data_IF_382083507708
#
_entry.id   IF_382083507708
#
_cell.length_a   1.000
_cell.length_b   1.000
_cell.length_c   1.000
_cell.angle_alpha   90.00
_cell.angle_beta   90.00
_cell.angle_gamma   90.00
#
_symmetry.space_group_name_H-M   'P 1'
#
loop_
_entity.id
_entity.type
_entity.pdbx_description
1 polymer ?
#
# COMPACT_ATOMS: atom_id res chain seq x y z
N UNK A 1 12.62 18.08 -0.15
CA UNK A 1 11.23 17.64 -0.79
C UNK A 1 10.43 16.49 0.32
N UNK A 2 9.03 17.85 0.25
CA UNK A 2 8.54 16.61 1.08
C UNK A 2 7.52 15.53 0.75
N UNK A 3 7.37 14.39 1.63
CA UNK A 3 6.87 13.54 0.96
C UNK A 3 5.14 12.87 1.47
N UNK A 4 4.78 12.07 1.24
CA UNK A 4 3.12 12.28 1.60
C UNK A 4 3.11 10.59 1.03
N UNK A 5 2.75 9.78 2.48
CA UNK A 5 2.30 8.61 2.60
C UNK A 5 0.57 8.57 1.94
N UNK A 6 0.33 8.12 0.63
CA UNK A 6 -1.28 7.62 -0.29
C UNK A 6 -1.53 6.50 0.63
N UNK A 7 -3.06 6.33 1.12
CA UNK A 7 -3.87 5.32 1.09
C UNK A 7 -4.60 5.47 -0.08
N UNK A 8 -5.39 3.69 -0.09
CA UNK A 8 -6.42 3.87 -1.48
C UNK A 8 -7.71 4.44 -1.02
N UNK A 9 -7.79 4.79 -2.44
CA UNK A 9 -8.98 6.01 -2.71
C UNK A 9 -10.22 5.23 -2.43
N UNK A 10 -10.72 6.16 -1.58
CA UNK A 10 -12.29 5.94 -1.17
C UNK A 10 -12.94 5.28 -2.14
N UNK A 11 -13.49 5.66 -2.86
CA UNK A 11 -14.41 5.07 -3.90
C UNK A 11 -14.17 3.54 -4.26
N UNK A 12 -12.82 3.15 -4.49
CA UNK A 12 -12.45 1.71 -4.76
C UNK A 12 -12.73 1.14 -3.39
N UNK A 13 -12.35 1.33 -2.84
CA UNK A 13 -12.28 0.54 -0.98
C UNK A 13 -14.07 -0.04 -0.95
N UNK A 14 -14.82 1.41 -1.06
CA UNK A 14 -16.32 1.62 -1.01
C UNK A 14 -16.78 0.08 -1.97
N UNK A 15 -16.31 0.26 -2.95
CA UNK A 15 -16.92 -0.97 -4.24
C UNK A 15 -16.17 -2.03 -3.61
N UNK A 16 -15.44 -2.47 -3.59
CA UNK A 16 -14.88 -3.54 -2.45
C UNK A 16 -15.61 -3.88 -1.15
N UNK A 17 -15.93 -3.09 -0.52
CA UNK A 17 -16.84 -2.86 1.01
C UNK A 17 -17.80 -3.76 0.86
N UNK A 18 -18.30 -2.96 -0.40
CA UNK A 18 -19.78 -3.68 -1.17
C UNK A 18 -20.21 -4.79 -1.70
N UNK A 19 -18.90 -5.38 -1.66
CA UNK A 19 -19.17 -6.47 -2.24
C UNK A 19 -18.93 -6.98 -3.96
N UNK A 20 -18.10 -5.50 -4.42
CA UNK A 20 -17.51 -5.54 -5.77
C UNK A 20 -16.48 -6.67 -6.14
N UNK A 21 -15.62 -6.71 -7.47
CA UNK A 21 -14.78 -7.35 -7.46
C UNK A 21 -13.34 -6.99 -7.78
N UNK A 22 -12.62 -8.22 -7.15
CA UNK A 22 -11.03 -7.82 -7.03
C UNK A 22 -10.29 -7.37 -8.18
N UNK A 23 -8.82 -7.38 -8.26
CA UNK A 23 -8.28 -7.47 -9.53
C UNK A 23 -8.32 -8.72 -10.31
N UNK A 24 -8.88 -9.93 -10.42
CA UNK A 24 -8.93 -11.19 -10.64
C UNK A 24 -10.40 -11.67 -10.97
N UNK A 25 -11.01 -10.40 -10.53
CA UNK A 25 -13.00 -10.25 -10.79
C UNK A 25 -13.50 -11.40 -9.74
N UNK A 26 -13.00 -11.75 -8.86
CA UNK A 26 -13.59 -12.54 -7.68
C UNK A 26 -14.24 -11.52 -6.59
N UNK A 27 -15.07 -12.36 -5.69
CA UNK A 27 -15.74 -11.19 -4.75
C UNK A 27 -13.92 -11.57 -3.66
N UNK A 28 -13.98 -10.42 -2.85
CA UNK A 28 -13.49 -10.48 -1.82
C UNK A 28 -13.45 -11.54 -0.31
N UNK A 29 -12.74 -11.96 0.10
CA UNK A 29 -12.47 -13.01 1.20
C UNK A 29 -13.28 -12.13 2.39
N UNK A 30 -14.07 -12.66 3.23
CA UNK A 30 -14.30 -11.96 4.62
C UNK A 30 -14.04 -12.99 5.87
N UNK A 31 -13.40 -12.56 6.84
CA UNK A 31 -13.00 -12.74 7.75
C UNK A 31 -12.96 -12.10 9.18
N UNK A 32 -12.98 -12.36 10.19
CA UNK A 32 -12.57 -11.86 11.30
C UNK A 32 -11.39 -11.90 12.02
N UNK A 33 -10.61 -10.36 12.61
CA UNK A 33 -9.82 -10.21 12.74
C UNK A 33 -9.22 -11.25 14.39
N UNK A 34 -8.04 -11.26 14.51
CA UNK A 34 -7.80 -12.08 15.31
C UNK A 34 -7.00 -10.69 16.40
N UNK A 35 -7.00 -9.38 15.76
CA UNK A 35 -6.09 -8.86 16.64
C UNK A 35 -4.74 -8.43 16.22
N UNK A 36 -4.10 -9.00 15.27
CA UNK A 36 -2.68 -9.38 15.10
C UNK A 36 -2.69 -9.22 13.73
N UNK A 37 -1.76 -8.48 13.22
CA UNK A 37 -1.39 -8.63 11.78
C UNK A 37 -2.32 -8.32 10.22
N UNK A 38 -3.42 -7.44 10.29
CA UNK A 38 -4.26 -6.97 9.70
C UNK A 38 -4.05 -5.94 9.35
N UNK A 39 -3.63 -5.05 8.38
CA UNK A 39 -3.07 -4.02 8.00
C UNK A 39 -4.20 -3.45 6.85
N UNK A 40 -5.02 -2.45 7.76
CA UNK A 40 -6.11 -2.06 6.53
C UNK A 40 -5.25 -1.11 5.16
N UNK A 41 -5.37 -1.16 4.17
CA UNK A 41 -5.04 0.03 3.22
C UNK A 41 -5.55 1.22 2.26
N UNK A 42 -6.62 1.42 3.62
CA UNK A 42 -7.48 2.36 3.61
C UNK A 42 -7.32 3.77 4.75
N UNK A 43 -7.61 3.07 6.11
CA UNK A 43 -7.13 3.83 7.01
C UNK A 43 -5.54 4.08 7.79
N UNK A 44 -4.96 3.28 6.99
CA UNK A 44 -3.38 2.30 7.37
C UNK A 44 -3.38 2.48 8.69
N UNK A 45 -4.10 1.83 9.43
CA UNK A 45 -4.30 1.31 10.71
C UNK A 45 -4.33 -0.42 10.82
N UNK A 46 -4.18 -0.76 11.98
CA UNK A 46 -4.30 -2.10 11.63
C UNK A 46 -5.93 -2.54 12.01
N UNK A 47 -6.77 -3.72 11.96
CA UNK A 47 -8.26 -4.19 11.84
C UNK A 47 -7.77 -4.74 13.56
N UNK A 48 -8.69 -4.38 14.60
CA UNK A 48 -8.82 -4.68 15.88
C UNK A 48 -9.22 -6.33 15.86
N UNK A 49 -8.87 -6.86 16.83
CA UNK A 49 -9.69 -8.22 17.27
C UNK A 49 -11.37 -8.27 17.10
N UNK A 50 -11.53 -8.97 16.67
CA UNK A 50 -13.25 -9.41 16.48
C UNK A 50 -14.07 -8.07 15.76
N UNK A 51 -13.16 -7.21 14.97
CA UNK A 51 -13.73 -6.72 13.62
C UNK A 51 -13.54 -7.72 11.91
N UNK A 52 -14.45 -7.16 11.69
CA UNK A 52 -14.67 -7.93 10.00
C UNK A 52 -13.41 -7.54 9.12
N UNK A 53 -12.84 -8.01 8.55
CA UNK A 53 -11.91 -7.64 7.14
C UNK A 53 -12.32 -8.06 6.41
N UNK A 54 -11.79 -8.12 4.88
CA UNK A 54 -11.62 -8.53 3.72
C UNK A 54 -10.40 -8.86 3.21
N UNK A 55 -9.88 -9.81 2.24
CA UNK A 55 -9.25 -10.28 1.88
C UNK A 55 -8.91 -10.05 0.42
N UNK A 56 -8.33 -9.84 -0.52
CA UNK A 56 -8.69 -9.33 -1.74
C UNK A 56 -6.91 -9.58 -2.61
N UNK A 57 -7.29 -9.86 -4.16
CA UNK A 57 -6.14 -9.57 -5.14
C UNK A 57 -6.28 -7.89 -5.05
N UNK A 58 -5.23 -7.34 -5.25
CA UNK A 58 -4.67 -5.94 -5.54
C UNK A 58 -4.24 -5.56 -6.52
N UNK A 59 -4.17 -4.76 -7.08
CA UNK A 59 -2.76 -4.45 -8.47
C UNK A 59 -2.91 -3.00 -8.35
N UNK A 60 -1.59 -2.41 -7.91
CA UNK A 60 -1.74 -1.09 -7.36
C UNK A 60 -1.20 -0.33 -8.45
N UNK A 61 -2.07 -1.07 -9.82
CA UNK A 61 -1.49 -0.15 -10.88
C UNK A 61 -2.65 0.07 -12.07
N UNK A 62 -2.85 1.23 -12.89
CA UNK A 62 -3.99 1.66 -13.86
C UNK A 62 -4.12 0.83 -14.84
N UNK A 63 -2.89 -0.29 -15.27
CA UNK A 63 -3.15 -1.49 -16.10
C UNK A 63 -2.46 -2.16 -15.88
N UNK A 64 -2.79 -3.54 -16.70
CA UNK A 64 -1.96 -4.91 -16.95
C UNK A 64 -0.85 -4.48 -18.03
N UNK A 65 0.41 -4.22 -17.15
CA UNK A 65 1.77 -4.38 -17.97
C UNK A 65 2.73 -5.59 -16.96
N UNK A 66 4.14 -5.83 -17.81
CA UNK A 66 4.90 -6.72 -17.00
C UNK A 66 5.02 -6.45 -15.46
N UNK A 67 5.48 -5.23 -15.36
CA UNK A 67 5.73 -5.11 -13.98
C UNK A 67 4.32 -4.60 -13.12
N UNK A 68 3.29 -4.78 -13.08
CA UNK A 68 1.43 -4.81 -12.75
C UNK A 68 2.07 -5.84 -11.50
N UNK A 69 2.17 -5.79 -10.41
CA UNK A 69 2.19 -6.66 -9.23
C UNK A 69 1.07 -6.96 -8.83
N UNK A 70 0.09 -7.89 -8.71
CA UNK A 70 -0.92 -7.95 -7.89
C UNK A 70 -0.67 -8.88 -7.00
N UNK A 71 -0.70 -8.53 -5.51
CA UNK A 71 -0.89 -9.26 -4.04
C UNK A 71 -1.61 -9.38 -3.41
N UNK A 72 -2.02 -10.13 -2.31
CA UNK A 72 -2.87 -9.95 -1.40
C UNK A 72 -2.98 -8.67 -0.04
N UNK A 73 -4.29 -7.68 -0.36
CA UNK A 73 -4.08 -6.93 0.85
C UNK A 73 -5.59 -6.99 1.60
N UNK A 74 -5.26 -6.20 2.97
CA UNK A 74 -6.65 -6.27 3.58
C UNK A 74 -7.20 -5.14 3.75
N UNK A 75 -8.24 -5.17 4.10
CA UNK A 75 -8.93 -3.87 4.23
C UNK A 75 -10.16 -4.47 5.12
N UNK A 76 -10.63 -2.94 6.30
CA UNK A 76 -11.78 -3.81 7.18
C UNK A 76 -13.02 -3.91 6.26
N UNK A 77 -13.48 -4.20 6.75
CA UNK A 77 -14.86 -5.16 5.99
C UNK A 77 -15.82 -4.09 6.00
N UNK A 78 -16.30 -3.22 7.41
CA UNK A 78 -16.69 -1.89 7.34
C UNK A 78 -16.25 -0.80 6.82
N UNK A 79 -16.94 0.17 6.69
CA UNK A 79 -16.75 1.43 5.77
C UNK A 79 -16.06 1.90 7.27
N UNK A 80 -14.37 2.19 6.83
CA UNK A 80 -13.15 2.96 7.66
C UNK A 80 -13.08 4.54 6.87
N UNK A 81 -12.82 5.72 7.98
CA UNK A 81 -12.16 6.02 7.26
C UNK A 81 -10.91 6.51 6.79
N UNK A 82 -10.48 7.31 5.82
CA UNK A 82 -9.67 7.02 4.86
C UNK A 82 -8.44 7.88 5.59
N UNK A 83 -6.96 7.01 5.77
CA UNK A 83 -6.16 7.91 6.57
C UNK A 83 -5.48 9.19 5.99
N UNK A 84 -5.38 10.12 6.82
CA UNK A 84 -5.06 11.57 6.13
C UNK A 84 -3.50 11.42 5.04
N UNK A 85 -2.96 12.21 4.53
CA UNK A 85 -1.99 12.40 3.86
C UNK A 85 -1.12 12.97 4.18
N UNK A 86 -0.10 12.25 5.27
CA UNK A 86 0.53 13.38 6.10
C UNK A 86 2.19 12.38 5.45
N UNK A 87 3.41 12.96 6.04
CA UNK A 87 5.05 12.80 6.24
C UNK A 87 4.82 12.12 7.35
N UNK A 88 4.00 11.55 8.23
CA UNK A 88 4.53 10.87 9.41
C UNK A 88 3.98 8.96 8.93
N UNK A 89 4.91 8.20 9.18
CA UNK A 89 5.06 6.30 8.84
C UNK A 89 3.67 6.15 9.44
N UNK A 90 2.95 5.16 8.44
CA UNK A 90 2.01 4.43 8.90
C UNK A 90 1.74 3.67 9.91
N UNK A 91 0.82 4.03 10.95
CA UNK A 91 0.86 2.73 11.78
C UNK A 91 0.68 1.14 11.21
N UNK A 92 0.75 0.82 10.29
CA UNK A 92 0.62 -0.90 9.58
C UNK A 92 1.78 -0.99 9.10
N UNK A 93 3.06 -0.11 9.41
CA UNK A 93 4.42 -0.19 8.81
C UNK A 93 5.02 -0.75 10.33
N UNK A 94 4.41 -1.77 10.71
CA UNK A 94 5.36 -2.51 12.32
C UNK A 94 6.65 -2.76 12.31
N UNK A 95 6.80 -3.60 10.81
CA UNK A 95 7.71 -4.81 10.59
C UNK A 95 9.05 -4.00 10.59
N UNK A 96 10.18 -4.55 11.05
CA UNK A 96 11.58 -3.91 11.00
C UNK A 96 12.11 -3.10 9.63
N UNK A 97 11.71 -3.45 8.51
CA UNK A 97 12.14 -3.44 7.53
C UNK A 97 10.91 -3.83 6.09
N UNK A 98 11.32 -2.43 5.06
CA UNK A 98 10.35 -2.89 3.98
C UNK A 98 10.85 -2.64 2.64
N UNK A 99 10.02 -2.97 1.66
CA UNK A 99 10.77 -2.76 0.08
C UNK A 99 10.57 -1.65 0.14
N UNK A 100 11.35 -0.59 -0.39
CA UNK A 100 11.20 0.92 -1.01
C UNK A 100 11.41 0.76 -2.35
N UNK A 101 10.53 1.32 -3.41
CA UNK A 101 11.05 0.91 -4.44
C UNK A 101 10.32 1.90 -5.66
N UNK A 102 11.20 3.14 -6.13
CA UNK A 102 10.64 3.49 -7.39
C UNK A 102 9.98 3.31 -8.51
N UNK A 103 9.02 4.00 -9.25
CA UNK A 103 8.57 3.58 -9.89
C UNK A 103 8.42 4.92 -11.08
N UNK A 104 8.19 5.11 -12.74
CA UNK A 104 8.72 6.14 -13.24
C UNK A 104 6.91 6.27 -13.89
N UNK A 105 6.88 7.45 -15.19
CA UNK A 105 5.37 7.79 -15.10
C UNK A 105 4.65 6.67 -15.79
N UNK A 106 5.53 5.39 -16.66
CA UNK A 106 5.39 4.67 -17.52
C UNK A 106 5.02 3.41 -16.37
N UNK A 107 4.57 3.74 -14.93
CA UNK A 107 4.38 3.14 -14.28
C UNK A 107 5.27 1.44 -13.88
N UNK A 108 6.62 1.52 -14.38
CA UNK A 108 7.60 0.87 -14.80
C UNK A 108 8.78 0.96 -13.56
N UNK A 109 9.50 -0.08 -12.84
CA UNK A 109 10.04 -0.25 -11.94
C UNK A 109 11.75 0.63 -12.66
N UNK A 110 11.86 1.56 -11.76
CA UNK A 110 13.31 2.41 -12.18
C UNK A 110 14.32 1.50 -11.34
N UNK A 111 14.98 0.77 -12.40
CA UNK A 111 16.33 -0.01 -11.88
C UNK A 111 17.52 0.91 -11.24
N UNK A 112 17.75 0.24 -10.08
CA UNK A 112 18.60 0.81 -8.96
C UNK A 112 17.66 1.83 -8.05
N UNK A 113 16.13 1.85 -7.86
CA UNK A 113 16.16 2.78 -6.77
C UNK A 113 15.40 1.56 -5.80
N UNK A 114 15.45 0.65 -6.47
CA UNK A 114 14.99 -0.49 -5.14
C UNK A 114 15.70 -0.77 -4.11
N UNK A 115 14.93 -1.04 -2.74
CA UNK A 115 16.07 -1.52 -1.77
C UNK A 115 15.00 -2.04 -0.31
N UNK A 116 15.64 -2.68 0.62
CA UNK A 116 15.33 -2.94 1.77
C UNK A 116 15.68 -1.97 2.88
N UNK A 117 14.80 -1.14 4.13
CA UNK A 117 14.74 -0.05 4.35
C UNK A 117 14.57 -0.53 5.72
N UNK A 118 14.78 0.26 6.75
CA UNK A 118 14.51 -0.23 7.55
C UNK A 118 13.69 1.12 8.16
N UNK A 119 12.48 0.52 8.80
CA UNK A 119 11.19 1.29 9.18
C UNK A 119 11.29 2.91 9.25
N UNK A 120 12.31 3.68 9.91
CA UNK A 120 12.36 4.63 10.90
C UNK A 120 12.74 5.65 9.29
N UNK A 121 13.80 4.62 8.38
CA UNK A 121 14.62 5.43 7.45
C UNK A 121 13.45 5.40 6.08
N UNK A 122 12.51 5.11 6.11
CA UNK A 122 11.34 5.04 4.89
C UNK A 122 11.38 6.30 4.30
N UNK A 123 11.14 7.50 4.76
CA UNK A 123 10.92 8.67 4.19
C UNK A 123 11.82 9.48 3.84
N UNK A 124 12.79 9.78 4.68
CA UNK A 124 14.54 9.82 3.94
C UNK A 124 14.67 9.34 2.40
N UNK A 125 14.94 7.83 2.36
CA UNK A 125 15.26 6.69 1.62
C UNK A 125 13.81 7.79 0.27
N UNK A 126 12.65 8.04 0.29
CA UNK A 126 11.80 8.07 -0.37
C UNK A 126 11.81 9.58 -1.28
N UNK A 127 12.70 10.60 -0.36
CA UNK A 127 13.35 11.51 -0.35
C UNK A 127 14.40 11.70 -1.33
N UNK A 128 15.52 10.89 -0.98
CA UNK A 128 16.43 11.00 -1.89
C UNK A 128 16.02 10.30 -3.14
N UNK A 129 15.10 9.04 -3.26
CA UNK A 129 15.02 8.74 -4.45
C UNK A 129 14.10 9.89 -5.50
N UNK A 130 13.63 10.80 -4.69
CA UNK A 130 12.54 11.64 -5.41
C UNK A 130 13.91 13.51 -5.90
N UNK A 131 14.86 12.93 -5.46
CA UNK A 131 16.16 13.33 -6.12
C UNK A 131 16.32 13.18 -7.56
N UNK A 132 15.81 12.51 -7.91
CA UNK A 132 16.11 11.40 -9.16
C UNK A 132 14.35 12.07 -10.06
N UNK A 133 15.05 12.57 -11.28
CA UNK A 133 13.83 13.18 -12.53
C UNK A 133 13.30 11.96 -12.88
N UNK A 134 13.47 10.91 -12.71
CA UNK A 134 12.39 9.58 -13.24
C UNK A 134 11.89 9.00 -12.89
N UNK A 135 11.81 9.00 -11.36
CA UNK A 135 10.62 8.72 -11.12
C UNK A 135 9.64 9.06 -10.25
N UNK A 136 8.37 8.73 -10.48
CA UNK A 136 7.28 9.60 -10.59
C UNK A 136 6.25 9.30 -9.31
N UNK A 137 6.83 8.21 -8.37
CA UNK A 137 6.66 7.84 -7.35
C UNK A 137 7.19 6.37 -6.31
N UNK A 138 6.55 6.32 -5.60
CA UNK A 138 7.49 5.09 -4.49
C UNK A 138 6.23 4.06 -3.93
N UNK A 139 6.29 2.82 -4.25
CA UNK A 139 5.85 1.86 -3.10
C UNK A 139 6.52 1.72 -2.32
N UNK A 140 6.04 1.07 -1.00
CA UNK A 140 5.97 0.28 0.09
C UNK A 140 5.96 -1.16 0.20
N UNK A 141 6.63 -1.68 -0.20
CA UNK A 141 5.93 -3.41 0.16
C UNK A 141 6.33 -4.04 1.24
N UNK A 142 5.97 -5.16 1.46
CA UNK A 142 6.81 -6.23 2.88
C UNK A 142 8.31 -6.48 2.31
N UNK A 143 8.72 -6.44 3.26
CA UNK A 143 10.22 -7.08 2.44
C UNK A 143 10.39 -8.65 2.40
N UNK A 144 9.65 -9.42 3.26
CA UNK A 144 9.08 -10.70 3.32
C UNK A 144 8.14 -11.68 2.21
N UNK A 145 7.47 -10.67 1.86
CA UNK A 145 6.23 -11.00 1.51
C UNK A 145 5.82 -10.48 -0.09
N UNK A 146 6.92 -9.33 -0.49
CA UNK A 146 6.56 -8.23 -1.31
C UNK A 146 4.93 -7.60 -1.74
N UNK A 147 4.10 -8.20 -0.01
CA UNK A 147 2.97 -7.33 -0.44
C UNK A 147 2.90 -5.97 -0.40
N UNK A 148 1.56 -5.10 -1.24
CA UNK A 148 1.69 -3.61 -1.11
C UNK A 148 1.36 -3.16 0.37
N UNK A 149 1.84 -2.21 0.13
CA UNK A 149 1.81 -1.50 1.85
C UNK A 149 0.93 -0.25 1.82
N UNK A 150 1.83 0.64 1.02
CA UNK A 150 1.38 2.09 0.45
C UNK A 150 2.25 2.58 -0.59
N UNK A 151 1.65 3.81 -1.08
CA UNK A 151 2.18 4.30 -1.88
C UNK A 151 2.91 5.68 -1.59
N UNK A 152 4.59 6.39 -1.64
CA UNK A 152 4.60 7.42 -1.25
C UNK A 152 4.87 8.60 -2.51
N UNK A 153 4.52 9.69 -2.26
CA UNK A 153 4.39 10.94 -3.58
C UNK A 153 5.38 11.94 -3.17
N UNK A 154 5.20 12.76 -3.94
CA UNK A 154 5.88 14.05 -3.85
C UNK A 154 4.72 15.62 -3.08
N UNK A 155 5.16 16.09 -2.45
CA UNK A 155 4.09 16.89 -1.93
C UNK A 155 4.80 18.45 -2.21
#
# INVERSE_FOLDING_TARGET
>A
MTVQFKALPTEDVRALQRGGADAYGQTPERKVSDGDGVPCRHCLRNVAEGDGYLIMAYRPFPALQPYAETGPIFLHAQECERAAETEALPEILESSDYIVRGYGADDRIVYGSGGVIPTGGIAARAETLFERDDIAYVHVRSARNNCYQCRIERF
#
